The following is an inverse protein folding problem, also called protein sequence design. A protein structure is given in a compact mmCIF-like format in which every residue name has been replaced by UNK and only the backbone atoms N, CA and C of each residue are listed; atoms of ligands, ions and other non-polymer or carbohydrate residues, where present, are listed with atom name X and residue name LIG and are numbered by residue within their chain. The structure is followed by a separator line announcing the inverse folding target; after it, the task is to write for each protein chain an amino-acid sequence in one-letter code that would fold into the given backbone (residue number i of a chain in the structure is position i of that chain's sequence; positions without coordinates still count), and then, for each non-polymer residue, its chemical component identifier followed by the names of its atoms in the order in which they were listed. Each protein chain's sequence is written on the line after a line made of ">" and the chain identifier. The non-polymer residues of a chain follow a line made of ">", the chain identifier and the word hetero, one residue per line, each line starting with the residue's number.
data_IF_871295924028
#
_entry.id   IF_871295924028
#
_cell.length_a   1.000
_cell.length_b   1.000
_cell.length_c   1.000
_cell.angle_alpha   90.00
_cell.angle_beta   90.00
_cell.angle_gamma   90.00
#
_symmetry.space_group_name_H-M   'P 1'
#
loop_
_entity.id
_entity.type
_entity.pdbx_description
1 polymer ?
#
# COMPACT_ATOMS: atom_id res chain seq x y z
N UNK A 1 -49.31 -16.23 0.01
CA UNK A 1 -48.44 -15.18 -0.94
C UNK A 1 -47.14 -16.33 -1.26
N UNK A 2 -47.42 -17.08 -2.30
CA UNK A 2 -46.14 -17.33 -2.93
C UNK A 2 -45.26 -15.97 -3.43
N UNK A 3 -44.18 -16.29 -3.47
CA UNK A 3 -43.14 -16.76 -4.10
C UNK A 3 -41.78 -17.90 -3.97
N UNK A 4 -41.84 -18.60 -4.14
CA UNK A 4 -40.91 -19.60 -4.50
C UNK A 4 -39.77 -19.54 -5.51
N UNK A 5 -38.49 -19.31 -5.39
CA UNK A 5 -37.55 -19.99 -6.72
C UNK A 5 -36.56 -20.55 -6.26
N UNK A 6 -36.70 -22.34 -6.38
CA UNK A 6 -35.88 -23.18 -6.35
C UNK A 6 -35.01 -23.29 -7.14
N UNK A 7 -33.86 -23.21 -7.18
CA UNK A 7 -33.13 -23.79 -8.06
C UNK A 7 -31.31 -23.60 -7.74
N UNK A 8 -31.05 -24.68 -7.89
CA UNK A 8 -29.53 -25.36 -7.60
C UNK A 8 -28.75 -24.40 -9.06
N UNK A 9 -27.60 -23.89 -8.35
CA UNK A 9 -26.25 -23.72 -9.19
C UNK A 9 -25.26 -23.25 -8.56
N UNK A 10 -24.40 -24.51 -8.18
CA UNK A 10 -23.18 -24.72 -7.21
C UNK A 10 -22.09 -24.60 -8.68
N UNK A 11 -22.23 -23.10 -9.58
CA UNK A 11 -21.28 -22.32 -10.11
C UNK A 11 -20.39 -22.23 -9.29
N UNK A 12 -19.35 -22.78 -8.33
CA UNK A 12 -18.28 -22.07 -7.92
C UNK A 12 -17.38 -20.69 -8.70
N UNK A 13 -18.06 -19.55 -8.59
CA UNK A 13 -17.52 -18.47 -8.79
C UNK A 13 -16.19 -18.20 -9.26
N UNK A 14 -15.71 -18.39 -10.07
CA UNK A 14 -14.29 -18.96 -10.72
C UNK A 14 -13.53 -17.51 -9.80
N UNK A 15 -12.98 -17.84 -8.89
CA UNK A 15 -12.37 -16.43 -7.80
C UNK A 15 -11.15 -16.34 -8.87
N UNK A 16 -11.57 -15.12 -10.20
CA UNK A 16 -10.38 -14.29 -10.44
C UNK A 16 -9.25 -14.05 -9.75
N UNK A 17 -8.26 -14.81 -9.07
CA UNK A 17 -7.40 -14.45 -8.36
C UNK A 17 -6.36 -13.67 -9.04
N UNK A 18 -6.48 -12.02 -8.64
CA UNK A 18 -5.40 -11.43 -9.39
C UNK A 18 -4.47 -12.03 -8.80
N UNK A 19 -2.90 -11.73 -9.52
CA UNK A 19 -1.87 -12.35 -9.55
C UNK A 19 -1.19 -11.93 -8.49
N UNK A 20 -0.87 -12.29 -7.24
CA UNK A 20 -0.70 -11.37 -6.06
C UNK A 20 1.03 -10.98 -6.25
N UNK A 21 0.46 -9.09 -5.50
CA UNK A 21 1.49 -8.40 -5.92
C UNK A 21 2.15 -8.30 -4.43
N UNK A 22 3.56 -7.77 -4.52
CA UNK A 22 4.65 -7.67 -3.49
C UNK A 22 5.30 -5.97 -3.79
N UNK A 23 5.21 -5.49 -2.73
CA UNK A 23 5.92 -4.19 -2.75
C UNK A 23 7.64 -4.74 -1.76
N UNK A 24 8.67 -3.73 -2.75
CA UNK A 24 9.97 -3.88 -2.40
C UNK A 24 10.51 -2.54 -2.63
N UNK A 25 11.48 -2.02 -1.03
CA UNK A 25 11.25 -1.15 -0.73
C UNK A 25 13.64 -0.83 -1.39
N UNK A 26 13.60 0.25 -2.30
CA UNK A 26 14.90 0.36 -2.71
C UNK A 26 15.73 0.55 -1.94
N UNK A 27 16.23 1.11 -0.54
CA UNK A 27 16.65 1.04 0.75
C UNK A 27 17.28 0.08 1.45
N UNK A 28 16.24 -1.42 0.93
CA UNK A 28 16.62 -2.84 1.70
C UNK A 28 17.53 -2.89 0.69
N UNK A 29 17.72 -2.71 -0.32
CA UNK A 29 18.60 -3.77 -1.38
C UNK A 29 19.90 -2.71 -1.06
N UNK A 30 20.28 -1.87 -0.70
CA UNK A 30 21.28 -0.94 -0.91
C UNK A 30 21.86 -1.28 0.63
N UNK A 31 20.99 -1.53 1.47
CA UNK A 31 21.43 -2.00 2.76
C UNK A 31 21.57 -3.83 3.61
N UNK A 32 21.57 -4.20 2.08
CA UNK A 32 22.01 -5.54 1.89
C UNK A 32 23.22 -5.76 2.15
N UNK A 33 24.22 -5.43 2.73
CA UNK A 33 25.19 -4.99 3.21
C UNK A 33 25.48 -6.19 4.47
N UNK A 34 24.88 -6.93 5.43
CA UNK A 34 24.37 -8.06 6.28
C UNK A 34 24.44 -9.34 4.81
N UNK A 35 24.94 -9.60 4.40
CA UNK A 35 24.80 -10.91 3.25
C UNK A 35 24.76 -10.83 1.87
N UNK A 36 26.02 -10.65 1.13
CA UNK A 36 26.27 -10.58 -0.07
C UNK A 36 25.41 -11.16 -1.04
N UNK A 37 24.42 -10.58 -2.05
CA UNK A 37 23.54 -10.97 -3.03
C UNK A 37 23.26 -10.21 -4.22
N UNK A 38 23.79 -10.01 -5.20
CA UNK A 38 23.44 -9.60 -6.20
C UNK A 38 22.36 -10.57 -6.84
N UNK A 39 20.98 -10.19 -7.51
CA UNK A 39 19.91 -10.73 -7.67
C UNK A 39 20.18 -12.03 -7.77
N UNK A 40 21.49 -12.74 -7.96
CA UNK A 40 21.67 -13.98 -9.05
C UNK A 40 22.34 -14.96 -8.45
N UNK A 41 21.00 -15.17 -7.14
CA UNK A 41 21.04 -16.28 -6.20
C UNK A 41 19.43 -16.84 -6.42
N UNK A 42 19.05 -18.07 -7.06
CA UNK A 42 17.79 -17.83 -6.82
C UNK A 42 16.68 -18.29 -5.58
N UNK A 43 16.30 -16.58 -5.52
CA UNK A 43 14.99 -16.98 -5.13
C UNK A 43 13.76 -17.02 -5.97
N UNK A 44 13.13 -18.30 -5.80
CA UNK A 44 12.44 -18.94 -6.11
C UNK A 44 10.89 -18.28 -5.92
N UNK A 45 11.09 -16.43 -6.26
CA UNK A 45 9.69 -16.14 -5.40
C UNK A 45 9.00 -15.57 -6.53
N UNK A 46 7.65 -16.18 -7.17
CA UNK A 46 6.66 -16.02 -7.62
C UNK A 46 5.71 -15.05 -7.48
N UNK A 47 5.96 -13.27 -7.71
CA UNK A 47 5.03 -12.06 -7.12
C UNK A 47 5.47 -11.11 -8.10
N UNK A 48 4.21 -10.21 -8.60
CA UNK A 48 3.85 -8.73 -9.34
C UNK A 48 4.89 -8.37 -8.07
N UNK A 49 5.40 -7.04 -8.61
CA UNK A 49 6.71 -6.02 -7.79
C UNK A 49 6.48 -4.67 -8.23
N UNK A 50 6.60 -3.72 -6.79
CA UNK A 50 6.48 -2.78 -7.02
C UNK A 50 7.74 -2.06 -6.10
N UNK A 51 7.85 -0.95 -6.26
CA UNK A 51 9.53 0.00 -6.22
C UNK A 51 8.60 1.95 -5.98
N UNK A 52 9.29 2.41 -4.94
CA UNK A 52 9.22 3.11 -4.15
C UNK A 52 9.68 4.75 -4.60
N UNK A 53 9.27 5.75 -5.27
CA UNK A 53 10.30 6.52 -5.83
C UNK A 53 9.18 8.72 -5.36
N UNK A 54 10.56 9.21 -5.14
CA UNK A 54 10.30 10.40 -4.23
C UNK A 54 9.63 11.11 -5.65
N UNK A 55 9.03 12.64 -5.19
CA UNK A 55 8.42 14.23 -6.28
C UNK A 55 9.03 14.72 -5.47
N UNK A 56 10.18 15.67 -6.67
CA UNK A 56 10.42 16.84 -6.13
C UNK A 56 9.74 17.76 -6.04
N UNK A 57 9.85 18.67 -4.90
CA UNK A 57 8.73 19.63 -4.52
C UNK A 57 8.45 20.86 -5.15
N UNK A 58 9.30 21.32 -6.21
CA UNK A 58 9.16 22.23 -7.03
C UNK A 58 8.91 22.53 -8.16
N UNK A 59 9.25 21.16 -8.63
CA UNK A 59 8.75 21.06 -10.08
C UNK A 59 7.74 19.54 -10.34
N UNK A 60 7.90 19.56 -9.41
CA UNK A 60 6.73 17.58 -9.29
C UNK A 60 7.51 17.05 -10.30
N UNK A 61 8.52 17.04 -10.27
CA UNK A 61 9.10 15.89 -11.60
C UNK A 61 9.21 14.84 -10.71
N UNK A 62 9.39 13.40 -10.81
CA UNK A 62 9.60 12.25 -10.37
C UNK A 62 10.87 12.28 -10.40
N UNK A 63 11.95 11.65 -9.59
CA UNK A 63 13.29 11.60 -9.13
C UNK A 63 13.30 10.40 -8.72
N UNK A 64 14.92 10.02 -8.57
CA UNK A 64 15.25 8.44 -7.89
C UNK A 64 15.57 9.18 -6.36
N UNK A 65 14.92 8.47 -5.33
CA UNK A 65 15.73 8.55 -4.34
C UNK A 65 17.30 8.67 -3.89
N UNK A 66 17.56 7.66 -4.68
CA UNK A 66 19.05 7.65 -4.79
C UNK A 66 19.74 7.16 -5.91
N UNK A 67 21.01 7.92 -6.30
CA UNK A 67 21.76 7.74 -7.51
C UNK A 67 21.44 6.45 -7.76
N UNK A 68 21.93 5.84 -7.01
CA UNK A 68 22.15 3.72 -7.39
C UNK A 68 21.14 3.08 -7.56
N UNK A 69 19.86 3.76 -7.44
CA UNK A 69 18.61 3.05 -7.76
C UNK A 69 18.63 3.18 -8.83
N UNK A 70 19.09 3.76 -9.78
CA UNK A 70 18.87 3.82 -11.23
C UNK A 70 19.33 2.19 -11.77
N UNK A 71 20.00 2.07 -11.61
CA UNK A 71 20.66 0.30 -11.64
C UNK A 71 19.64 -0.65 -11.73
N UNK A 72 19.05 -0.81 -10.07
CA UNK A 72 17.84 -1.42 -9.35
C UNK A 72 16.60 -1.57 -10.37
N UNK A 73 16.52 0.11 -10.68
CA UNK A 73 15.42 0.20 -11.28
C UNK A 73 15.66 -0.36 -12.71
N UNK A 74 16.37 -0.17 -13.58
CA UNK A 74 16.77 -1.51 -14.92
C UNK A 74 16.74 -2.71 -14.74
N UNK A 75 17.19 -3.37 -13.61
CA UNK A 75 16.85 -5.01 -13.59
C UNK A 75 15.86 -4.91 -12.97
N UNK A 76 15.43 -4.33 -12.19
CA UNK A 76 13.60 -4.55 -12.04
C UNK A 76 12.54 -4.40 -12.90
N UNK A 77 12.55 -3.45 -13.78
CA UNK A 77 11.91 -3.53 -14.63
C UNK A 77 12.17 -4.39 -15.98
N UNK A 78 13.37 -5.09 -16.17
CA UNK A 78 13.75 -6.25 -16.92
C UNK A 78 13.35 -7.30 -16.60
N UNK A 79 12.53 -7.55 -15.66
CA UNK A 79 11.39 -8.93 -15.28
C UNK A 79 10.27 -9.18 -15.98
N UNK A 80 10.25 -7.94 -16.94
CA UNK A 80 8.85 -8.01 -18.11
C UNK A 80 8.98 -9.29 -18.79
N UNK A 81 10.83 -9.44 -19.07
CA UNK A 81 11.04 -10.75 -19.94
C UNK A 81 10.74 -11.83 -19.51
N UNK A 82 9.90 -12.02 -18.01
CA UNK A 82 9.45 -13.24 -17.81
C UNK A 82 7.89 -13.20 -17.35
N UNK A 83 7.57 -12.24 -18.11
CA UNK A 83 6.19 -12.15 -18.24
C UNK A 83 5.02 -11.93 -16.87
N UNK A 84 6.37 -11.07 -16.45
CA UNK A 84 5.75 -10.30 -15.07
C UNK A 84 5.33 -8.78 -14.99
N UNK A 85 4.27 -7.80 -14.42
CA UNK A 85 4.49 -7.06 -14.55
C UNK A 85 5.00 -6.00 -13.31
N UNK A 86 5.42 -4.70 -13.66
CA UNK A 86 6.60 -3.90 -12.74
C UNK A 86 5.64 -2.82 -12.77
N UNK A 87 5.44 -2.35 -11.16
CA UNK A 87 4.89 -0.81 -11.26
C UNK A 87 6.05 -0.18 -10.14
N UNK A 88 5.51 1.09 -10.49
CA UNK A 88 6.31 2.05 -9.47
C UNK A 88 5.46 2.77 -8.86
N UNK A 89 5.25 2.74 -7.44
CA UNK A 89 4.96 3.19 -6.39
C UNK A 89 5.79 4.86 -6.22
N UNK A 90 4.86 5.86 -5.59
CA UNK A 90 5.23 7.11 -5.68
C UNK A 90 4.66 7.63 -4.42
N UNK A 91 5.85 7.96 -3.38
CA UNK A 91 5.51 8.57 -2.44
C UNK A 91 5.84 7.85 -1.07
N UNK A 92 5.23 7.04 0.26
CA UNK A 92 5.45 6.09 1.05
C UNK A 92 5.39 6.93 2.49
N UNK A 93 5.60 6.50 3.19
CA UNK A 93 5.58 7.42 4.85
C UNK A 93 6.84 8.42 4.89
N UNK A 94 7.81 7.67 4.66
CA UNK A 94 9.20 9.08 4.37
C UNK A 94 8.75 10.41 3.80
N UNK A 95 8.17 10.51 2.65
CA UNK A 95 7.71 11.26 1.72
C UNK A 95 6.97 12.44 2.62
N UNK A 96 6.37 11.98 2.90
CA UNK A 96 4.99 12.34 3.83
C UNK A 96 5.39 13.11 4.96
N UNK A 97 6.51 12.55 5.67
CA UNK A 97 6.96 12.77 6.85
C UNK A 97 7.29 14.50 7.26
N UNK A 98 7.92 14.50 8.28
CA UNK A 98 8.58 16.05 8.26
C UNK A 98 9.73 16.14 8.17
N UNK A 99 9.70 16.72 6.77
CA UNK A 99 10.30 17.37 5.86
C UNK A 99 10.44 18.37 4.88
N UNK A 100 10.76 18.71 3.82
CA UNK A 100 10.70 19.25 2.60
C UNK A 100 9.61 18.82 1.94
N UNK A 101 9.77 18.06 1.86
CA UNK A 101 9.05 16.80 0.60
C UNK A 101 7.49 16.45 1.30
N UNK A 102 6.76 17.19 2.60
CA UNK A 102 5.78 16.49 3.17
C UNK A 102 4.45 17.37 2.63
N UNK A 103 4.72 18.59 2.53
CA UNK A 103 3.47 19.03 1.78
C UNK A 103 3.61 18.89 0.48
N UNK A 104 4.21 17.89 -0.55
CA UNK A 104 4.11 17.89 -2.54
C UNK A 104 3.24 17.18 -2.35
N UNK A 105 2.44 16.03 -1.75
CA UNK A 105 1.32 15.58 -2.31
C UNK A 105 0.24 16.78 -2.02
N UNK A 106 0.02 17.57 -0.81
CA UNK A 106 -0.73 18.45 -1.03
C UNK A 106 -1.37 19.78 -2.08
N UNK A 107 0.58 19.62 -2.42
CA UNK A 107 1.11 20.95 -3.03
C UNK A 107 0.34 20.52 -5.02
N UNK A 108 0.72 19.54 -5.14
CA UNK A 108 0.27 18.46 -6.47
C UNK A 108 -0.90 18.12 -6.76
N UNK A 109 -1.43 17.79 -6.07
CA UNK A 109 -2.92 17.47 -5.33
C UNK A 109 -3.09 18.18 -3.74
N UNK A 110 -3.36 19.23 -3.53
CA UNK A 110 -3.83 19.65 -2.83
C UNK A 110 -4.73 18.76 -2.64
N UNK A 111 -5.36 17.63 -1.76
CA UNK A 111 -5.92 16.76 -1.72
C UNK A 111 -5.80 14.94 -1.87
N UNK A 112 -4.72 15.08 -0.62
CA UNK A 112 -4.84 13.03 -0.61
C UNK A 112 -3.69 13.31 1.28
N UNK A 113 -3.45 14.09 1.64
CA UNK A 113 -3.04 13.78 3.43
C UNK A 113 -3.69 14.40 4.33
N UNK A 114 -3.40 12.98 5.59
CA UNK A 114 -3.84 13.04 6.58
C UNK A 114 -3.25 14.48 7.40
N UNK A 115 -4.30 15.58 8.01
CA UNK A 115 -3.42 16.61 8.81
C UNK A 115 -1.92 16.55 9.40
N UNK A 116 -2.00 15.53 10.13
CA UNK A 116 -0.67 15.11 10.83
C UNK A 116 0.43 15.18 10.02
N UNK A 117 -0.10 14.84 8.48
CA UNK A 117 1.20 14.29 6.98
C UNK A 117 1.09 15.38 6.33
N UNK A 118 0.66 17.49 6.76
CA UNK A 118 0.83 17.74 5.71
C UNK A 118 -0.93 17.98 4.95
N UNK A 119 -1.37 17.33 5.26
CA UNK A 119 -2.91 17.23 4.30
C UNK A 119 -3.43 18.32 4.92
N UNK A 120 -4.64 19.22 3.59
CA UNK A 120 -5.54 20.15 3.94
C UNK A 120 -6.82 19.68 4.04
N UNK A 121 -7.91 20.26 4.90
CA UNK A 121 -9.28 19.76 4.67
C UNK A 121 -9.88 19.64 3.59
N UNK A 122 -9.76 20.33 2.55
CA UNK A 122 -10.07 20.54 1.31
C UNK A 122 -9.87 18.81 0.58
N UNK A 123 -9.15 18.49 1.16
CA UNK A 123 -7.82 17.09 0.32
C UNK A 123 -8.58 16.01 0.00
N UNK A 124 -10.11 16.00 -0.52
CA UNK A 124 -10.67 14.91 -1.06
C UNK A 124 -11.16 15.49 -2.48
N UNK A 125 -11.39 16.55 -2.32
CA UNK A 125 -11.72 16.37 -4.16
C UNK A 125 -11.37 16.55 -5.42
N UNK A 126 -9.74 16.38 -5.03
CA UNK A 126 -8.99 16.28 -6.10
C UNK A 126 -8.37 15.66 -6.20
N UNK A 127 -8.47 14.67 -5.54
CA UNK A 127 -7.87 12.91 -5.98
C UNK A 127 -8.22 12.69 -7.16
N UNK A 128 -9.44 11.94 -7.28
CA UNK A 128 -9.88 11.74 -8.49
C UNK A 128 -9.76 12.48 -10.13
N UNK A 129 -9.77 13.35 -9.81
CA UNK A 129 -9.34 14.54 -10.88
C UNK A 129 -7.62 13.76 -11.17
N UNK A 130 -7.04 14.21 -10.16
CA UNK A 130 -5.25 13.97 -10.57
C UNK A 130 -5.53 12.37 -11.36
N UNK A 131 -5.93 11.26 -10.61
CA UNK A 131 -5.66 9.84 -10.98
C UNK A 131 -6.67 10.21 -12.83
N UNK A 132 -7.22 10.72 -13.44
CA UNK A 132 -8.09 10.78 -14.61
C UNK A 132 -6.86 11.32 -15.16
N UNK A 133 -6.38 12.71 -14.83
CA UNK A 133 -5.41 12.87 -15.18
C UNK A 133 -3.96 12.26 -15.71
N UNK A 134 -3.86 11.63 -14.65
CA UNK A 134 -2.82 10.47 -14.97
C UNK A 134 -3.25 9.42 -16.13
N UNK A 135 -3.94 8.82 -15.81
CA UNK A 135 -4.56 8.32 -16.56
C UNK A 135 -4.58 8.46 -18.53
N UNK A 136 -5.03 9.60 -18.13
CA UNK A 136 -5.37 10.51 -19.91
C UNK A 136 -3.53 10.68 -20.12
N UNK A 137 -2.47 11.01 -19.30
CA UNK A 137 -1.33 11.33 -19.31
C UNK A 137 -0.57 10.33 -19.88
N UNK A 138 -0.73 9.21 -19.43
CA UNK A 138 0.21 7.88 -19.52
C UNK A 138 -0.32 6.73 -20.08
N UNK A 139 -2.19 6.48 -20.33
CA UNK A 139 -2.62 5.66 -20.68
C UNK A 139 -2.38 4.56 -22.05
N UNK A 140 -2.32 5.56 -23.46
CA UNK A 140 -1.55 5.49 -24.59
C UNK A 140 -0.56 4.95 -24.10
N UNK A 141 0.37 5.04 -23.68
CA UNK A 141 2.11 4.68 -23.38
C UNK A 141 2.15 3.84 -22.52
N UNK A 142 1.38 3.55 -21.53
CA UNK A 142 1.42 2.29 -20.39
C UNK A 142 0.67 1.23 -20.23
N UNK A 143 -0.42 1.23 -20.75
CA UNK A 143 -1.59 0.87 -20.84
C UNK A 143 -2.73 0.97 -19.96
N UNK A 144 -2.87 2.25 -19.22
CA UNK A 144 -3.31 2.24 -18.06
C UNK A 144 -4.75 2.87 -18.75
N UNK A 145 -5.87 1.98 -18.67
CA UNK A 145 -7.38 2.17 -19.03
C UNK A 145 -8.10 2.84 -18.40
N UNK A 146 -7.74 2.47 -17.22
CA UNK A 146 -8.74 3.07 -16.40
C UNK A 146 -8.37 3.94 -15.02
N UNK A 147 -8.14 5.46 -14.49
CA UNK A 147 -7.44 5.74 -13.55
C UNK A 147 -7.37 5.17 -12.49
N UNK A 148 -7.80 3.97 -12.56
CA UNK A 148 -7.35 3.29 -11.09
C UNK A 148 -7.88 1.68 -11.75
N UNK A 149 -6.89 0.56 -11.58
CA UNK A 149 -6.91 -0.70 -12.11
C UNK A 149 -6.90 -1.62 -10.75
N UNK A 150 -6.70 -1.70 -10.07
CA UNK A 150 -6.46 -1.81 -8.75
C UNK A 150 -6.44 -1.37 -7.81
N UNK A 151 -7.04 -1.64 -6.15
CA UNK A 151 -6.73 -0.86 -4.72
C UNK A 151 -6.02 -1.65 -3.72
N UNK A 152 -4.65 -1.41 -3.16
CA UNK A 152 -4.18 -2.13 -2.14
C UNK A 152 -4.49 -1.07 -0.78
N UNK A 153 -5.23 -1.86 0.36
CA UNK A 153 -5.55 -1.93 1.01
C UNK A 153 -4.25 -2.17 2.07
N UNK A 154 -3.71 -0.70 2.91
CA UNK A 154 -2.74 -1.57 4.03
C UNK A 154 -3.44 -2.13 5.21
N UNK A 155 -3.29 -3.02 5.44
CA UNK A 155 -4.54 -4.13 6.27
C UNK A 155 -3.33 -4.67 7.34
N UNK A 156 -2.25 -3.31 7.77
CA UNK A 156 -1.53 -4.11 8.58
C UNK A 156 -0.98 -2.12 9.45
N UNK A 157 0.06 -2.70 10.50
CA UNK A 157 -0.16 -1.00 11.34
C UNK A 157 -1.36 -0.53 11.76
N UNK A 158 -2.56 -1.57 11.90
CA UNK A 158 -3.32 -0.90 12.24
C UNK A 158 -3.23 -0.33 14.29
N UNK A 159 -2.36 -1.20 14.32
CA UNK A 159 -2.05 -1.00 16.10
C UNK A 159 -0.30 -0.80 16.35
N UNK A 160 0.15 -0.08 17.34
CA UNK A 160 1.64 0.05 17.75
C UNK A 160 1.86 0.68 18.69
N UNK A 161 3.25 0.70 18.78
CA UNK A 161 3.69 2.26 20.12
C UNK A 161 2.48 3.21 19.89
N UNK A 162 2.73 4.00 19.16
CA UNK A 162 1.77 5.06 18.93
C UNK A 162 0.32 5.13 19.77
N UNK A 163 0.03 4.22 19.94
CA UNK A 163 -1.86 4.12 20.63
C UNK A 163 -1.49 4.43 21.91
N UNK A 164 -0.27 4.83 22.76
CA UNK A 164 0.03 4.72 24.25
C UNK A 164 -0.94 6.23 24.27
N UNK A 165 -0.91 7.39 23.39
CA UNK A 165 -1.71 8.48 23.32
C UNK A 165 -2.75 8.68 23.01
N UNK A 166 -3.31 7.61 22.20
CA UNK A 166 -5.10 7.23 21.73
C UNK A 166 -6.06 7.43 23.35
N UNK A 167 -6.57 8.16 23.46
CA UNK A 167 -7.56 8.10 24.98
C UNK A 167 -8.48 6.89 24.95
N UNK A 168 -9.25 6.34 23.58
CA UNK A 168 -10.14 5.37 23.20
C UNK A 168 -9.31 3.89 23.31
N UNK A 169 -7.85 4.01 23.63
CA UNK A 169 -6.98 2.50 23.29
C UNK A 169 -6.65 2.58 24.93
N UNK A 170 -5.73 3.66 24.84
CA UNK A 170 -4.16 3.70 25.92
C UNK A 170 -3.32 2.92 25.95
N UNK A 171 -2.97 2.61 26.89
CA UNK A 171 -1.38 1.33 26.94
C UNK A 171 -1.96 0.28 27.64
N UNK A 172 -1.80 -0.54 25.97
CA UNK A 172 -2.27 -2.11 25.81
C UNK A 172 -1.52 -2.26 24.57
N UNK A 173 -1.42 -3.68 24.60
CA UNK A 173 -0.95 -4.58 23.79
C UNK A 173 -2.05 -5.14 22.60
N UNK A 174 -2.15 -4.81 21.16
CA UNK A 174 -2.67 -4.54 20.34
C UNK A 174 -2.38 -5.55 19.65
N UNK A 175 -2.76 -6.38 18.69
CA UNK A 175 -2.73 -7.37 17.86
C UNK A 175 -2.30 -5.72 16.32
N UNK A 176 -1.28 -6.00 15.54
CA UNK A 176 -0.48 -5.21 14.64
C UNK A 176 -1.40 -5.77 13.52
N UNK A 177 -2.19 -6.57 13.54
CA UNK A 177 -3.13 -6.69 12.18
C UNK A 177 -4.69 -6.86 12.94
N UNK A 178 -4.91 -6.60 12.75
CA UNK A 178 -6.88 -7.43 13.74
C UNK A 178 -8.05 -7.40 12.91
N UNK A 179 -8.28 -8.61 12.62
CA UNK A 179 -9.05 -9.16 11.19
C UNK A 179 -10.40 -8.57 11.31
N UNK A 180 -11.10 -9.24 12.85
CA UNK A 180 -12.64 -8.08 13.10
C UNK A 180 -12.33 -6.82 12.75
N UNK A 181 -11.31 -5.64 12.72
CA UNK A 181 -11.35 -4.55 12.42
C UNK A 181 -10.97 -4.50 11.15
N UNK A 182 -10.45 -4.65 10.31
CA UNK A 182 -9.99 -4.97 8.83
C UNK A 182 -11.23 -5.46 8.09
N UNK A 183 -12.41 -6.30 8.64
CA UNK A 183 -13.54 -6.49 8.19
C UNK A 183 -15.11 -4.94 8.33
N UNK A 184 -14.13 -5.01 9.38
CA UNK A 184 -15.89 -3.83 10.20
C UNK A 184 -15.22 -2.69 8.78
N UNK A 185 -13.98 -2.38 8.79
CA UNK A 185 -13.50 -1.01 8.57
C UNK A 185 -13.52 -1.29 6.26
N UNK A 186 -13.73 -2.60 6.13
CA UNK A 186 -13.54 -2.63 4.43
C UNK A 186 -14.90 -2.76 4.23
N UNK A 187 -16.02 -3.22 4.81
CA UNK A 187 -17.35 -3.61 4.52
C UNK A 187 -18.09 -1.99 3.96
N UNK A 188 -17.79 -1.28 4.30
CA UNK A 188 -18.49 0.25 3.64
C UNK A 188 -17.51 0.25 1.88
N UNK A 189 -17.13 -0.60 1.60
CA UNK A 189 -16.65 -0.26 0.38
C UNK A 189 -17.25 -1.61 -0.30
N UNK A 190 -17.76 -2.54 0.38
CA UNK A 190 -18.77 -3.56 -0.50
C UNK A 190 -20.00 -2.79 -0.60
N UNK A 191 -20.24 -2.16 0.76
CA UNK A 191 -21.79 -1.22 0.93
C UNK A 191 -21.79 0.00 -0.37
N UNK A 192 -20.72 0.52 -0.37
CA UNK A 192 -20.62 1.57 -1.93
C UNK A 192 -20.52 0.87 -3.10
N UNK A 193 -21.02 -0.77 -3.97
CA UNK A 193 -20.47 -1.07 -4.74
C UNK A 193 -19.54 -1.49 -5.33
N UNK A 194 -17.87 -1.27 -4.60
CA UNK A 194 -16.84 -1.45 -5.28
C UNK A 194 -16.82 -2.98 -5.45
N UNK A 195 -16.10 -2.99 -7.25
CA UNK A 195 -15.49 -4.42 -7.30
C UNK A 195 -14.04 -4.91 -6.72
N UNK A 196 -14.96 -5.88 -5.65
CA UNK A 196 -13.89 -6.67 -5.09
C UNK A 196 -12.63 -7.27 -5.49
N UNK A 197 -12.60 -7.56 -7.14
CA UNK A 197 -12.13 -8.38 -7.68
C UNK A 197 -10.78 -7.17 -7.78
N UNK A 198 -11.18 -5.67 -7.86
CA UNK A 198 -9.88 -4.92 -7.83
C UNK A 198 -9.07 -4.38 -6.96
N UNK A 199 -9.81 -5.57 -5.47
CA UNK A 199 -9.26 -4.89 -3.94
C UNK A 199 -8.16 -6.20 -3.72
N UNK A 200 -6.60 -5.45 -3.45
CA UNK A 200 -6.10 -6.27 -2.38
C UNK A 200 -5.88 -5.59 -1.19
N UNK A 201 -6.16 -7.40 -0.35
CA UNK A 201 -5.70 -7.15 1.08
C UNK A 201 -3.94 -7.17 1.11
N UNK A 202 -3.70 -6.10 1.73
CA UNK A 202 -1.96 -5.95 2.56
C UNK A 202 -1.90 -7.06 3.39
N UNK A 203 -0.72 -7.59 3.38
CA UNK A 203 0.03 -8.48 4.10
C UNK A 203 1.31 -8.01 4.21
N UNK A 204 2.06 -7.55 5.74
CA UNK A 204 3.29 -7.06 5.58
C UNK A 204 4.67 -8.01 6.04
N UNK A 205 5.56 -7.99 6.14
CA UNK A 205 6.23 -9.05 6.16
C UNK A 205 7.38 -8.38 7.58
N UNK A 206 6.42 -7.34 8.38
CA UNK A 206 7.19 -6.87 9.26
C UNK A 206 6.28 -7.24 11.04
N UNK A 207 6.70 -6.38 11.53
CA UNK A 207 6.02 -6.48 12.91
C UNK A 207 6.01 -4.95 13.93
N UNK A 208 5.12 -4.79 14.22
CA UNK A 208 5.41 -3.75 16.08
C UNK A 208 5.34 -4.99 16.77
N UNK A 209 6.04 -4.30 17.90
CA UNK A 209 6.48 -4.76 19.01
C UNK A 209 6.38 -4.07 20.43
N UNK A 210 6.12 -4.15 21.33
CA UNK A 210 5.50 -3.93 22.50
C UNK A 210 6.64 -3.99 23.92
N UNK A 211 7.17 -3.32 24.83
CA UNK A 211 8.13 -3.42 25.87
C UNK A 211 5.98 -3.40 27.06
N UNK A 212 6.36 -4.84 27.43
CA UNK A 212 5.85 -4.36 28.73
C UNK A 212 5.57 -4.30 29.92
N UNK A 213 5.05 -3.65 30.58
CA UNK A 213 5.10 -3.18 32.08
C UNK A 213 5.48 -4.31 33.15
N UNK A 214 4.10 -5.76 32.62
CA UNK A 214 4.07 -6.60 33.21
C UNK A 214 3.87 -7.83 32.51
N UNK A 215 5.02 -8.06 32.67
CA UNK A 215 5.44 -9.30 32.01
C UNK A 215 4.59 -10.84 32.62
N UNK A 216 3.66 -10.96 33.41
CA UNK A 216 2.44 -11.42 33.59
C UNK A 216 1.50 -11.35 32.99
N UNK A 217 1.59 -10.10 32.21
CA UNK A 217 -0.12 -9.78 31.77
C UNK A 217 0.36 -9.04 29.90
N UNK A 218 0.97 -9.75 29.55
CA UNK A 218 2.22 -9.86 27.67
C UNK A 218 1.43 -10.35 26.71
N UNK A 219 -0.39 -11.10 27.04
CA UNK A 219 -0.79 -11.05 25.53
C UNK A 219 -1.66 -9.68 25.36
N UNK A 220 -2.57 -9.74 24.21
CA UNK A 220 -3.39 -8.92 23.87
C UNK A 220 -4.25 -8.39 25.03
N UNK A 221 -4.14 -7.41 25.08
CA UNK A 221 -4.67 -6.63 26.20
C UNK A 221 -4.16 -5.51 27.36
N UNK A 222 -2.90 -6.51 27.57
CA UNK A 222 -1.74 -6.33 28.02
C UNK A 222 -1.02 -4.90 28.48
N UNK A 223 -0.73 -4.52 29.44
CA UNK A 223 -0.01 -3.55 29.69
C UNK A 223 1.41 -3.82 30.33
#
# INVERSE_FOLDING_TARGET
>A
MAATATGRGNTATEKKSVAPRSEFQAAMLRTAACGKGSLGRKVKCPLNEHWLLPVCQYTFAVKTWHQDDVKLYKEFTGIKKKGLESWIAIGGWSFSDFGPTRTTFSDLSPNGGAPNRGGRKEDTDYYVPLLKDMSAAFGSKYEIDQPVENMEIMAYDLHGPWDEDVKQIGRVTLGYTNIPEIANWSLPLYDAGVDLVKINMGLDYYARRYTVADLNCNGVGGK
#
